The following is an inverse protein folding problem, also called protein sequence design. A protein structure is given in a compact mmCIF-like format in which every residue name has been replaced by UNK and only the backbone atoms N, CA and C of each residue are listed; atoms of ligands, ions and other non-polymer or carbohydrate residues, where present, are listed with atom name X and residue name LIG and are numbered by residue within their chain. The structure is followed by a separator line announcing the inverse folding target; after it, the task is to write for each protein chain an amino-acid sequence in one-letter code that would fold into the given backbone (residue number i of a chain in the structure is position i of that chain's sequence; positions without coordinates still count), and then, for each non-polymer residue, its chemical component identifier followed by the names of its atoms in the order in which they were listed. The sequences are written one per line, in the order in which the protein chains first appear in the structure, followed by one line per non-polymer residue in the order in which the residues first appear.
data_IF_097153425305
#
_entry.id   IF_097153425305
#
_cell.length_a   1.000
_cell.length_b   1.000
_cell.length_c   1.000
_cell.angle_alpha   90.00
_cell.angle_beta   90.00
_cell.angle_gamma   90.00
#
_symmetry.space_group_name_H-M   'P 1'
#
loop_
_entity.id
_entity.type
_entity.pdbx_description
1 polymer ?
#
# COMPACT_ATOMS: atom_id res chain seq x y z
N UNK A 1 -1.86 -20.66 -17.27
CA UNK A 1 -1.74 -20.14 -15.95
C UNK A 1 -3.11 -20.04 -15.06
N UNK A 2 -3.72 -21.10 -14.43
CA UNK A 2 -4.70 -20.68 -13.28
C UNK A 2 -4.68 -19.36 -12.43
N UNK A 3 -5.70 -18.10 -13.11
CA UNK A 3 -5.73 -17.11 -12.06
C UNK A 3 -5.92 -17.53 -10.59
N UNK A 4 -6.47 -18.74 -10.51
CA UNK A 4 -6.91 -18.78 -8.73
C UNK A 4 -5.39 -19.42 -7.87
N UNK A 5 -4.28 -19.31 -8.89
CA UNK A 5 -3.04 -19.90 -7.99
C UNK A 5 -2.44 -18.37 -7.69
N UNK A 6 -3.11 -16.97 -8.26
CA UNK A 6 -2.69 -15.86 -7.54
C UNK A 6 -4.03 -15.36 -6.50
N UNK A 7 -4.50 -16.30 -5.24
CA UNK A 7 -5.37 -15.82 -4.65
C UNK A 7 -4.72 -15.21 -3.85
N UNK A 8 -3.03 -15.21 -2.79
CA UNK A 8 -2.54 -14.77 -2.32
C UNK A 8 -0.99 -14.28 -2.94
N UNK A 9 -0.61 -12.53 -2.63
CA UNK A 9 0.03 -12.26 -3.41
C UNK A 9 0.85 -11.70 -1.66
N UNK A 10 1.83 -10.94 -1.91
CA UNK A 10 2.81 -10.58 -1.39
C UNK A 10 3.33 -9.09 -1.91
N UNK A 11 3.49 -8.14 -0.94
CA UNK A 11 4.43 -7.06 -1.54
C UNK A 11 5.59 -6.79 -0.55
N UNK A 12 6.54 -6.71 -0.66
CA UNK A 12 7.86 -6.30 0.13
C UNK A 12 7.82 -5.14 0.34
N UNK A 13 7.76 -4.38 1.20
CA UNK A 13 7.53 -3.01 1.90
C UNK A 13 8.63 -2.71 3.23
N UNK A 14 9.40 -1.60 2.47
CA UNK A 14 11.09 -1.37 3.18
C UNK A 14 10.79 -0.10 3.40
N UNK A 15 11.06 0.59 4.84
CA UNK A 15 10.83 1.99 4.91
C UNK A 15 11.92 1.96 6.10
N UNK A 16 12.94 3.01 6.01
CA UNK A 16 13.99 3.62 6.88
C UNK A 16 13.12 4.00 8.62
N UNK A 17 12.44 5.09 7.77
CA UNK A 17 11.01 5.06 9.03
C UNK A 17 9.83 5.21 8.58
N UNK A 18 8.95 4.43 8.97
CA UNK A 18 7.84 4.64 8.51
C UNK A 18 6.32 5.48 9.45
N UNK A 19 6.07 6.15 9.11
CA UNK A 19 4.97 7.35 10.17
C UNK A 19 3.71 6.77 9.58
N UNK A 20 2.86 6.49 10.41
CA UNK A 20 1.60 5.86 10.02
C UNK A 20 0.82 6.95 11.07
N UNK A 21 -0.32 7.84 10.10
CA UNK A 21 -1.11 8.18 11.00
C UNK A 21 -2.06 6.79 11.13
N UNK A 22 -3.13 7.29 12.25
CA UNK A 22 -4.31 6.81 12.49
C UNK A 22 -3.89 5.28 13.68
N UNK A 23 -2.71 5.27 14.16
CA UNK A 23 -2.58 5.13 15.69
C UNK A 23 -2.03 3.73 15.25
N UNK A 24 -0.34 3.13 15.31
CA UNK A 24 0.04 2.28 15.17
C UNK A 24 0.13 1.27 16.98
N UNK A 25 -0.86 0.20 16.26
CA UNK A 25 -1.07 -0.79 17.65
C UNK A 25 0.44 -1.20 18.10
N UNK A 26 0.74 -0.85 19.26
CA UNK A 26 2.42 -1.85 19.69
C UNK A 26 1.46 -3.12 21.09
N UNK A 27 1.98 -3.89 20.84
CA UNK A 27 2.54 -4.94 22.10
C UNK A 27 2.92 -4.07 23.18
N UNK A 28 2.69 -3.18 23.64
CA UNK A 28 2.80 -1.97 24.66
C UNK A 28 1.68 -2.31 25.76
N UNK A 29 1.88 -2.55 26.82
CA UNK A 29 0.19 -2.98 28.00
C UNK A 29 0.58 -1.55 28.07
N UNK A 30 -0.98 -0.64 28.13
CA UNK A 30 -1.11 0.62 28.59
C UNK A 30 -0.73 1.06 30.03
N UNK A 31 -0.27 0.38 30.75
CA UNK A 31 -0.03 0.45 32.15
C UNK A 31 1.19 1.51 32.72
N UNK A 32 1.45 2.53 31.24
CA UNK A 32 2.60 3.27 32.15
C UNK A 32 2.86 4.05 30.71
N UNK A 33 1.71 5.04 30.55
CA UNK A 33 2.38 6.40 29.37
C UNK A 33 3.48 7.15 29.91
N UNK A 34 3.67 6.91 31.22
CA UNK A 34 4.91 7.68 31.69
C UNK A 34 6.30 7.55 31.47
N UNK A 35 6.64 6.08 31.51
CA UNK A 35 7.77 5.53 31.79
C UNK A 35 8.53 5.09 30.43
N UNK A 36 8.97 5.67 29.17
CA UNK A 36 9.99 5.33 28.24
C UNK A 36 10.85 5.49 28.76
N UNK A 37 11.89 5.22 28.93
CA UNK A 37 13.16 4.77 28.73
C UNK A 37 13.89 4.14 27.58
N UNK A 38 14.58 4.74 26.55
CA UNK A 38 14.95 4.57 25.65
C UNK A 38 16.19 3.45 25.40
N UNK A 39 16.76 3.45 27.02
CA UNK A 39 17.49 2.51 27.03
C UNK A 39 17.09 0.74 27.64
N UNK A 40 15.39 1.02 27.86
CA UNK A 40 14.71 -0.53 28.23
C UNK A 40 15.14 -1.35 27.80
N UNK A 41 15.58 -2.99 27.66
CA UNK A 41 15.88 -4.18 27.22
C UNK A 41 14.60 -4.55 27.08
N UNK A 42 12.95 -4.10 27.12
CA UNK A 42 11.95 -4.18 27.13
C UNK A 42 11.32 -3.56 26.04
N UNK A 43 12.09 -2.59 25.48
CA UNK A 43 11.69 -1.79 24.17
C UNK A 43 11.49 -2.54 22.79
N UNK A 44 11.64 -4.03 23.06
CA UNK A 44 11.39 -5.00 21.97
C UNK A 44 9.78 -4.91 21.29
N UNK A 45 9.29 -3.78 21.38
CA UNK A 45 7.94 -3.06 21.23
C UNK A 45 7.83 -3.40 19.86
N UNK A 46 6.91 -5.16 19.31
CA UNK A 46 5.75 -5.16 18.08
C UNK A 46 5.06 -4.65 18.18
N UNK A 47 4.37 -4.47 16.94
CA UNK A 47 3.11 -3.98 17.31
C UNK A 47 2.25 -4.34 15.24
N UNK A 48 1.24 -3.66 14.88
CA UNK A 48 0.45 -3.55 13.89
C UNK A 48 0.68 -2.47 13.18
N UNK A 49 1.00 -2.46 11.99
CA UNK A 49 0.66 -1.59 11.10
C UNK A 49 -0.65 -1.96 10.76
N UNK A 50 -1.98 -0.85 10.50
CA UNK A 50 -3.40 -1.04 10.49
C UNK A 50 -3.13 -1.00 8.99
N UNK A 51 -4.31 -1.74 8.08
CA UNK A 51 -4.57 -1.78 7.01
C UNK A 51 -5.03 -0.78 6.16
N UNK A 52 -5.74 0.53 6.75
CA UNK A 52 -6.43 1.11 6.28
C UNK A 52 -5.64 2.31 5.45
N UNK A 53 -4.48 2.78 6.29
CA UNK A 53 -3.25 3.68 5.44
C UNK A 53 -2.68 3.54 4.39
N UNK A 54 -1.88 2.14 4.73
CA UNK A 54 -1.59 1.42 3.35
C UNK A 54 -2.40 0.87 1.82
N UNK A 55 -3.98 0.51 2.47
CA UNK A 55 -5.10 0.44 1.79
C UNK A 55 -5.58 1.78 0.68
N UNK A 56 -5.34 2.63 1.25
CA UNK A 56 -5.07 3.97 0.74
C UNK A 56 -4.68 4.74 -0.05
N UNK A 57 -2.92 4.21 -0.25
CA UNK A 57 -2.01 4.33 -0.66
C UNK A 57 -1.70 3.45 -1.74
N UNK A 58 -1.97 2.04 -1.73
CA UNK A 58 -2.33 0.92 -2.93
C UNK A 58 -3.37 1.51 -3.62
N UNK A 59 -4.43 1.77 -3.31
CA UNK A 59 -5.96 2.33 -4.27
C UNK A 59 -4.86 3.73 -5.09
N UNK A 60 -4.38 4.49 -4.36
CA UNK A 60 -3.66 5.42 -5.31
C UNK A 60 -2.81 5.06 -5.90
N UNK A 61 -1.82 4.30 -5.73
CA UNK A 61 -1.14 3.70 -6.90
C UNK A 61 -1.85 3.28 -8.24
N UNK A 62 -2.34 2.42 -7.71
CA UNK A 62 -3.50 1.57 -8.82
C UNK A 62 -4.38 2.34 -9.81
N UNK A 63 -5.21 3.75 -9.28
CA UNK A 63 -5.87 4.39 -9.92
C UNK A 63 -4.82 5.43 -10.73
N UNK A 64 -3.69 5.65 -10.15
CA UNK A 64 -2.68 6.21 -11.59
C UNK A 64 -2.53 5.08 -12.19
N UNK A 65 -1.78 3.68 -12.29
CA UNK A 65 -1.53 3.01 -13.10
C UNK A 65 -3.23 2.82 -13.96
N UNK A 66 -4.32 3.25 -13.66
CA UNK A 66 -5.30 3.36 -14.77
C UNK A 66 -5.46 4.26 -15.95
N UNK A 67 -5.04 5.83 -14.63
CA UNK A 67 -4.94 7.07 -15.77
C UNK A 67 -4.04 6.55 -16.58
N UNK A 68 -2.57 6.37 -16.16
CA UNK A 68 -1.40 6.24 -17.30
C UNK A 68 -1.95 5.14 -18.93
N UNK A 69 -2.94 4.41 -18.40
CA UNK A 69 -3.54 3.88 -19.67
C UNK A 69 -4.69 4.88 -20.35
N UNK A 70 -4.68 6.19 -19.84
CA UNK A 70 -6.44 6.66 -20.11
C UNK A 70 -7.18 6.10 -20.16
N UNK A 71 -7.39 5.70 -18.83
CA UNK A 71 -8.78 5.31 -18.16
C UNK A 71 -9.50 5.88 -16.96
N UNK A 72 -10.31 5.74 -17.05
CA UNK A 72 -11.01 6.80 -15.91
C UNK A 72 -11.37 5.78 -14.49
N UNK A 73 -11.26 6.74 -13.38
CA UNK A 73 -11.03 5.74 -11.93
C UNK A 73 -12.55 6.26 -11.11
N UNK A 74 -12.97 5.10 -10.30
CA UNK A 74 -14.09 5.90 -9.53
C UNK A 74 -13.53 6.88 -8.63
N UNK A 75 -14.33 7.71 -8.57
CA UNK A 75 -14.08 8.84 -7.29
C UNK A 75 -14.35 7.60 -5.86
N UNK A 76 -13.48 8.71 -4.85
CA UNK A 76 -13.28 8.01 -3.44
C UNK A 76 -13.98 8.62 -2.74
N UNK A 77 -14.80 9.67 -3.04
CA UNK A 77 -15.82 10.68 -2.00
C UNK A 77 -17.21 10.35 -2.90
N UNK A 78 -18.25 11.07 -2.36
CA UNK A 78 -19.18 11.31 -2.82
C UNK A 78 -20.20 12.91 -3.35
N UNK A 79 -20.74 12.75 -4.31
CA UNK A 79 -20.54 14.32 -5.13
C UNK A 79 -21.39 15.11 -4.39
N UNK A 80 -22.09 14.61 -2.92
CA UNK A 80 -23.09 15.20 -1.92
C UNK A 80 -22.19 15.16 -0.43
N UNK A 81 -20.69 14.98 -0.42
CA UNK A 81 -20.03 14.92 0.82
C UNK A 81 -19.62 16.46 0.66
N UNK A 82 -20.21 16.75 2.50
CA UNK A 82 -20.15 18.11 2.76
C UNK A 82 -18.98 18.78 2.80
N UNK A 83 -17.93 18.26 2.56
CA UNK A 83 -16.50 18.38 2.39
C UNK A 83 -16.07 19.35 1.04
N UNK A 84 -16.76 19.64 -0.09
CA UNK A 84 -16.34 20.05 -1.36
C UNK A 84 -15.97 21.83 -0.96
N UNK A 85 -14.91 21.44 -0.99
CA UNK A 85 -13.83 22.63 -1.32
C UNK A 85 -14.10 23.12 -2.48
N UNK A 86 -14.57 24.49 -2.93
CA UNK A 86 -15.04 24.57 -3.91
C UNK A 86 -14.00 24.26 -5.12
N UNK A 87 -14.48 23.62 -5.60
CA UNK A 87 -13.57 23.18 -7.13
C UNK A 87 -12.65 21.94 -6.96
N UNK A 88 -12.61 21.17 -6.00
CA UNK A 88 -11.88 20.18 -5.45
C UNK A 88 -12.31 18.76 -6.80
N UNK A 89 -13.82 18.79 -6.78
CA UNK A 89 -14.49 17.79 -7.30
C UNK A 89 -14.31 17.79 -8.57
N UNK A 90 -14.41 18.87 -9.02
CA UNK A 90 -14.48 19.03 -10.35
C UNK A 90 -13.01 18.73 -11.33
N UNK A 91 -12.15 19.43 -10.25
CA UNK A 91 -10.47 19.12 -10.27
C UNK A 91 -10.45 17.48 -10.87
N UNK A 92 -10.84 16.93 -9.68
CA UNK A 92 -10.54 15.52 -9.80
C UNK A 92 -11.59 14.61 -10.77
N UNK A 93 -12.33 14.89 -11.03
CA UNK A 93 -13.24 14.90 -12.82
C UNK A 93 -12.41 14.79 -13.96
N UNK A 94 -11.67 16.13 -13.93
CA UNK A 94 -11.43 16.35 -15.11
C UNK A 94 -9.83 16.08 -15.17
N UNK A 95 -9.57 15.15 -13.80
CA UNK A 95 -8.27 14.45 -13.77
C UNK A 95 -8.28 13.44 -14.05
N UNK A 96 -9.31 12.55 -14.48
CA UNK A 96 -9.63 10.82 -15.03
C UNK A 96 -10.34 10.07 -13.83
N UNK A 97 -11.01 10.83 -13.11
CA UNK A 97 -12.28 10.42 -12.24
C UNK A 97 -13.54 10.54 -12.41
N UNK A 98 -13.95 9.55 -12.55
CA UNK A 98 -15.92 9.20 -12.81
C UNK A 98 -16.71 9.67 -11.46
N UNK A 99 -17.76 10.15 -11.65
CA UNK A 99 -18.64 10.33 -10.62
C UNK A 99 -19.22 8.89 -9.67
N UNK A 100 -18.63 8.85 -8.51
CA UNK A 100 -19.15 7.82 -7.48
C UNK A 100 -20.68 7.06 -7.75
N UNK A 101 -20.71 5.39 -8.14
CA UNK A 101 -21.99 5.52 -8.94
C UNK A 101 -22.09 5.28 -9.99
N UNK A 102 -21.23 5.80 -11.24
CA UNK A 102 -21.49 5.59 -12.68
C UNK A 102 -21.33 4.65 -13.08
N UNK A 103 -19.87 3.96 -12.73
CA UNK A 103 -19.61 2.66 -12.97
C UNK A 103 -20.35 1.66 -12.58
N UNK A 104 -21.61 1.78 -12.24
CA UNK A 104 -22.55 0.56 -11.47
C UNK A 104 -23.55 0.33 -12.53
N UNK A 105 -23.73 1.26 -13.51
CA UNK A 105 -25.10 0.99 -14.30
C UNK A 105 -24.75 -0.13 -15.91
N UNK A 106 -22.98 -0.15 -16.06
CA UNK A 106 -23.12 -1.28 -16.97
C UNK A 106 -23.90 -2.43 -17.04
N UNK A 107 -24.82 -2.89 -17.73
CA UNK A 107 -25.49 -3.97 -17.82
C UNK A 107 -24.39 -5.41 -18.20
N UNK A 108 -23.40 -5.08 -18.45
CA UNK A 108 -22.22 -6.03 -19.52
C UNK A 108 -21.45 -6.90 -17.98
N UNK A 109 -21.46 -5.94 -16.31
CA UNK A 109 -21.19 -6.20 -15.33
C UNK A 109 -19.67 -6.27 -14.89
N UNK A 110 -18.70 -5.01 -15.92
CA UNK A 110 -17.98 -5.10 -16.16
C UNK A 110 -17.02 -3.63 -15.82
N UNK A 111 -18.00 -2.49 -14.95
CA UNK A 111 -17.68 -1.64 -14.33
C UNK A 111 -16.24 -1.02 -14.01
N UNK A 112 -15.90 0.13 -13.62
CA UNK A 112 -14.44 0.44 -13.04
C UNK A 112 -13.84 -0.51 -12.35
N UNK A 113 -12.69 -0.48 -12.87
CA UNK A 113 -11.92 -1.78 -12.16
C UNK A 113 -11.43 -1.51 -10.42
N UNK A 114 -11.32 -0.31 -10.36
CA UNK A 114 -10.55 0.40 -9.31
C UNK A 114 -12.07 -0.22 -8.41
N UNK A 115 -13.12 0.28 -8.79
CA UNK A 115 -14.14 -0.06 -7.44
C UNK A 115 -14.85 -1.36 -7.26
N UNK A 116 -14.09 -2.42 -8.71
CA UNK A 116 -14.42 -4.14 -8.30
C UNK A 116 -13.53 -4.23 -7.43
N UNK A 117 -12.66 -4.07 -7.23
CA UNK A 117 -11.40 -4.25 -6.39
C UNK A 117 -11.32 -3.93 -5.10
N UNK A 118 -11.97 -2.35 -4.51
CA UNK A 118 -11.71 -1.63 -3.41
C UNK A 118 -13.11 -1.60 -3.04
N UNK A 119 -13.96 -2.12 -3.59
CA UNK A 119 -15.98 -1.67 -3.09
C UNK A 119 -15.91 -0.38 -2.36
N UNK A 120 -17.18 -0.49 -1.56
CA UNK A 120 -17.32 -0.03 -0.70
C UNK A 120 -18.76 1.50 -0.79
N UNK A 121 -19.68 0.99 -1.78
CA UNK A 121 -20.80 1.17 -2.27
C UNK A 121 -21.60 0.65 -3.06
N UNK A 122 -22.74 0.86 -2.79
CA UNK A 122 -24.13 -0.04 -3.62
C UNK A 122 -23.84 -1.28 -3.17
N UNK A 123 -23.76 -1.86 -2.15
CA UNK A 123 -23.46 -3.34 -1.45
C UNK A 123 -22.48 -4.12 -2.06
N UNK A 124 -22.14 -3.59 -3.02
CA UNK A 124 -20.74 -3.96 -3.31
C UNK A 124 -19.67 -4.29 -2.84
N UNK A 125 -18.90 -5.75 -2.00
CA UNK A 125 -17.93 -5.70 -1.39
C UNK A 125 -16.58 -6.10 -2.59
N UNK A 126 -15.62 -4.92 -1.87
CA UNK A 126 -14.10 -5.35 -2.19
C UNK A 126 -14.10 -6.88 -2.69
N UNK A 127 -12.76 -6.95 -3.91
CA UNK A 127 -12.28 -8.51 -4.02
C UNK A 127 -10.84 -8.40 -3.18
N UNK A 128 -10.32 -6.94 -2.93
CA UNK A 128 -8.91 -7.58 -2.44
C UNK A 128 -9.37 -7.31 -0.69
N UNK A 129 -8.71 -8.32 -0.11
CA UNK A 129 -8.10 -8.05 0.86
C UNK A 129 -7.02 -7.88 1.35
N UNK A 130 -6.93 -6.83 2.24
CA UNK A 130 -5.50 -5.97 2.73
C UNK A 130 -5.65 -6.45 4.21
N UNK A 131 -4.31 -7.51 4.52
CA UNK A 131 -4.46 -7.94 6.01
C UNK A 131 -2.95 -6.41 6.73
N UNK A 132 -3.61 -6.23 7.93
CA UNK A 132 -2.61 -5.74 8.69
C UNK A 132 -1.39 -6.32 8.49
N UNK A 133 -0.26 -5.05 8.43
CA UNK A 133 1.06 -6.00 8.76
C UNK A 133 1.67 -5.72 10.67
N UNK A 134 1.70 -6.78 10.71
CA UNK A 134 2.48 -7.31 12.37
C UNK A 134 4.35 -7.30 12.23
N UNK A 135 4.83 -6.18 12.83
CA UNK A 135 5.61 -6.30 12.85
C UNK A 135 6.51 -6.56 13.91
N UNK A 136 7.76 -7.27 14.20
CA UNK A 136 8.56 -7.35 15.70
C UNK A 136 10.12 -6.95 15.21
N UNK A 137 10.84 -6.42 16.30
CA UNK A 137 12.35 -6.08 16.57
C UNK A 137 13.29 -7.04 16.60
N UNK A 138 12.22 -8.54 16.41
CA UNK A 138 13.12 -9.31 16.69
C UNK A 138 12.84 -10.38 15.30
N UNK A 139 13.71 -10.44 14.76
CA UNK A 139 13.87 -11.10 13.32
C UNK A 139 13.39 -12.39 13.33
N UNK A 140 13.77 -13.56 14.48
CA UNK A 140 13.45 -14.78 14.47
C UNK A 140 12.11 -15.32 14.59
N UNK A 141 11.39 -13.94 15.25
CA UNK A 141 9.73 -14.06 15.07
C UNK A 141 9.17 -13.98 14.13
N UNK A 142 9.48 -13.16 12.99
CA UNK A 142 8.75 -12.74 12.00
C UNK A 142 8.63 -13.84 10.84
N UNK A 143 7.64 -14.09 10.44
CA UNK A 143 6.91 -14.88 9.65
C UNK A 143 6.44 -14.54 8.45
N UNK A 144 7.31 -13.73 7.35
CA UNK A 144 6.73 -13.21 6.09
C UNK A 144 6.11 -13.94 5.37
N UNK A 145 5.71 -14.94 5.52
CA UNK A 145 4.13 -16.25 5.08
C UNK A 145 3.17 -15.22 5.62
N UNK A 146 3.12 -15.01 6.10
CA UNK A 146 1.76 -14.43 6.92
C UNK A 146 1.86 -12.78 7.09
N UNK A 147 2.41 -12.31 6.16
CA UNK A 147 2.13 -10.76 6.20
C UNK A 147 3.09 -9.86 6.64
N UNK A 148 4.14 -10.59 7.65
CA UNK A 148 4.94 -9.77 9.15
C UNK A 148 6.04 -9.29 8.45
N UNK A 149 6.44 -8.04 9.43
CA UNK A 149 7.50 -7.27 8.63
C UNK A 149 8.69 -7.40 10.25
N UNK A 150 9.99 -7.50 9.84
CA UNK A 150 11.28 -6.56 10.61
C UNK A 150 10.42 -4.75 10.97
N UNK A 151 10.69 -4.30 11.92
CA UNK A 151 10.21 -3.20 12.32
C UNK A 151 10.88 -2.93 13.66
N UNK A 152 10.90 -1.84 14.30
CA UNK A 152 11.77 -0.77 15.62
C UNK A 152 10.20 -0.09 15.39
N UNK A 153 9.66 -0.07 16.80
CA UNK A 153 8.85 0.93 17.22
C UNK A 153 9.95 2.08 17.85
N UNK A 154 9.63 3.09 17.33
CA UNK A 154 10.22 4.52 17.83
C UNK A 154 9.18 5.86 17.92
N UNK A 155 9.20 6.26 18.91
CA UNK A 155 8.63 7.41 19.12
C UNK A 155 9.51 8.51 19.19
N UNK A 156 9.20 9.63 18.24
CA UNK A 156 10.39 10.85 17.55
C UNK A 156 9.63 12.02 18.29
N UNK A 157 10.54 12.88 18.65
CA UNK A 157 9.77 14.59 19.03
C UNK A 157 10.40 15.12 17.63
N UNK A 158 9.19 15.95 17.50
CA UNK A 158 9.53 16.76 15.89
C UNK A 158 8.58 18.56 16.20
N UNK A 159 9.58 19.31 15.57
CA UNK A 159 9.17 20.60 15.89
C UNK A 159 8.01 20.73 14.44
N UNK A 160 6.96 20.80 14.34
CA UNK A 160 5.98 21.49 13.84
C UNK A 160 6.09 22.82 13.28
N UNK A 161 6.91 23.52 12.03
CA UNK A 161 7.32 25.14 11.55
C UNK A 161 6.56 25.36 10.40
N UNK A 162 6.24 26.40 10.56
CA UNK A 162 5.71 27.57 9.37
C UNK A 162 5.78 26.53 8.20
N UNK A 163 5.17 26.76 7.16
CA UNK A 163 5.74 26.44 5.84
C UNK A 163 5.19 27.44 4.74
N UNK A 164 4.57 28.91 5.85
CA UNK A 164 5.16 30.24 4.51
C UNK A 164 6.32 31.05 4.70
N UNK A 165 6.82 31.09 4.02
CA UNK A 165 8.51 31.43 3.35
C UNK A 165 8.62 32.53 4.04
N UNK A 166 7.39 33.62 4.53
CA UNK A 166 7.60 34.82 5.55
C UNK A 166 7.94 34.11 7.07
N UNK A 167 7.64 32.79 7.65
CA UNK A 167 7.18 33.03 8.86
C UNK A 167 8.60 32.23 9.57
N UNK A 168 10.07 32.33 8.42
CA UNK A 168 11.01 31.43 8.79
C UNK A 168 11.01 30.41 9.13
N UNK A 169 10.39 29.52 8.84
CA UNK A 169 10.45 28.18 9.75
C UNK A 169 10.23 28.09 11.24
N UNK A 170 9.88 29.05 11.81
CA UNK A 170 9.80 29.19 13.19
C UNK A 170 8.67 28.31 13.62
N UNK A 171 9.07 27.51 14.70
CA UNK A 171 8.55 26.18 15.35
C UNK A 171 7.31 26.62 15.95
N UNK A 172 6.05 26.13 15.70
CA UNK A 172 4.97 26.85 15.76
C UNK A 172 4.32 25.52 16.76
N UNK A 173 4.68 23.93 16.63
CA UNK A 173 4.70 23.02 18.30
C UNK A 173 5.62 21.95 18.05
N UNK A 174 5.93 21.57 19.34
CA UNK A 174 6.28 20.05 19.44
C UNK A 174 5.47 19.36 19.40
N UNK A 175 6.00 18.07 18.58
CA UNK A 175 4.70 16.68 18.60
C UNK A 175 5.55 15.57 18.78
N UNK A 176 5.25 14.62 19.67
CA UNK A 176 5.60 13.31 19.76
C UNK A 176 4.83 12.48 18.79
N UNK A 177 5.44 12.08 17.71
CA UNK A 177 4.98 11.16 16.45
C UNK A 177 5.38 9.70 16.64
N UNK A 178 4.61 8.95 17.02
CA UNK A 178 5.11 7.25 16.80
C UNK A 178 5.59 6.47 15.62
N UNK A 179 6.26 5.95 14.96
CA UNK A 179 6.94 5.56 14.19
C UNK A 179 7.83 3.94 13.88
N UNK A 180 7.10 3.45 13.33
CA UNK A 180 8.00 1.74 12.64
C UNK A 180 9.91 2.12 12.22
N UNK A 181 10.63 1.93 12.65
CA UNK A 181 12.08 2.34 12.43
C UNK A 181 12.71 0.82 11.77
N UNK A 182 13.23 0.75 10.20
CA UNK A 182 14.31 -0.31 9.55
C UNK A 182 13.15 -1.16 9.25
N UNK A 183 12.09 -1.10 9.09
CA UNK A 183 10.29 -1.96 7.98
C UNK A 183 11.58 -2.55 7.23
N UNK A 184 11.28 -3.85 7.22
CA UNK A 184 11.01 -4.83 6.17
C UNK A 184 10.48 -6.02 6.32
N UNK A 185 9.30 -5.91 5.34
CA UNK A 185 8.89 -7.00 5.42
C UNK A 185 7.32 -7.50 4.24
N UNK A 186 7.01 -8.16 4.44
CA UNK A 186 5.96 -8.85 3.57
C UNK A 186 4.40 -8.22 3.86
N UNK A 187 4.00 -7.48 3.24
CA UNK A 187 2.27 -6.85 3.11
C UNK A 187 1.17 -8.35 2.22
N UNK A 188 0.79 -8.88 3.35
CA UNK A 188 -0.41 -9.68 2.83
C UNK A 188 -1.81 -9.73 1.88
N UNK A 189 -1.58 -9.47 0.92
CA UNK A 189 -3.10 -9.06 -0.03
C UNK A 189 -3.57 -10.48 -0.45
N UNK A 190 -4.48 -10.63 -0.51
CA UNK A 190 -5.41 -11.65 -0.90
C UNK A 190 -6.77 -11.41 -1.71
N UNK A 191 -7.31 -11.97 -2.89
CA UNK A 191 -8.06 -11.77 -3.18
C UNK A 191 -9.59 -12.74 -2.95
N UNK A 192 -10.72 -12.14 -2.67
CA UNK A 192 -11.77 -12.96 -3.07
C UNK A 192 -12.06 -13.84 -4.12
N UNK A 193 -11.94 -12.79 -5.39
CA UNK A 193 -11.95 -13.54 -6.72
C UNK A 193 -10.80 -13.21 -7.22
N UNK A 194 -9.66 -13.87 -7.75
CA UNK A 194 -8.71 -13.87 -8.35
C UNK A 194 -9.56 -13.20 -9.85
N UNK A 195 -8.96 -12.65 -10.27
CA UNK A 195 -9.14 -12.15 -12.02
C UNK A 195 -7.69 -11.48 -12.72
N UNK A 196 -7.18 -11.98 -14.03
CA UNK A 196 -6.10 -11.57 -14.56
C UNK A 196 -5.48 -9.97 -14.18
N UNK A 197 -6.95 -8.79 -15.07
CA UNK A 197 -6.97 -7.45 -15.07
C UNK A 197 -6.57 -7.32 -13.46
N UNK A 198 -7.05 -7.93 -12.34
CA UNK A 198 -6.62 -7.45 -10.88
C UNK A 198 -4.72 -7.69 -10.38
N UNK A 199 -4.83 -8.36 -10.98
CA UNK A 199 -2.83 -9.02 -10.59
C UNK A 199 -2.14 -7.81 -11.17
N UNK A 200 -2.80 -7.78 -12.70
CA UNK A 200 -1.68 -6.89 -13.49
C UNK A 200 -2.34 -5.48 -12.98
N UNK A 201 -2.96 -4.83 -12.20
CA UNK A 201 -3.56 -3.82 -11.75
C UNK A 201 -2.51 -3.66 -10.45
N UNK A 202 -2.53 -4.68 -9.45
CA UNK A 202 -2.01 -4.77 -8.66
C UNK A 202 -0.49 -4.22 -8.76
N UNK A 203 0.34 -5.28 -9.67
CA UNK A 203 1.46 -5.66 -10.50
C UNK A 203 2.15 -3.62 -10.78
N UNK A 204 1.13 -3.17 -11.73
CA UNK A 204 1.39 -1.92 -11.96
C UNK A 204 1.10 -0.72 -11.09
N UNK A 205 0.19 -1.17 -10.25
CA UNK A 205 0.27 -0.06 -9.10
C UNK A 205 1.23 0.25 -8.00
N UNK A 206 1.90 -1.43 -7.77
CA UNK A 206 2.75 -1.30 -7.06
C UNK A 206 4.11 -0.29 -7.80
N UNK A 207 4.67 -0.88 -9.04
CA UNK A 207 5.84 -0.41 -9.74
C UNK A 207 5.39 1.30 -9.52
N UNK A 208 4.28 2.00 -10.08
CA UNK A 208 4.26 2.94 -9.82
C UNK A 208 4.25 3.72 -8.51
N UNK A 209 4.30 3.32 -7.93
CA UNK A 209 4.51 3.79 -6.91
C UNK A 209 5.97 3.46 -6.24
N UNK A 210 6.58 2.26 -6.05
CA UNK A 210 8.32 2.16 -5.93
C UNK A 210 8.98 3.30 -6.74
N UNK A 211 8.15 3.54 -8.41
CA UNK A 211 9.34 4.25 -8.80
C UNK A 211 9.24 5.64 -8.27
N UNK A 212 7.87 5.90 -8.07
CA UNK A 212 7.41 7.78 -7.27
C UNK A 212 7.59 7.70 -5.54
N UNK A 213 8.56 6.73 -5.29
CA UNK A 213 8.19 6.44 -3.58
C UNK A 213 9.20 8.15 -3.11
N UNK A 214 9.83 8.72 -3.77
CA UNK A 214 10.56 10.02 -2.79
C UNK A 214 9.48 11.66 -3.33
N UNK A 215 8.20 11.01 -4.06
CA UNK A 215 7.58 12.33 -5.10
C UNK A 215 6.97 12.28 -3.40
N UNK A 216 6.33 13.69 -3.10
CA UNK A 216 5.64 14.01 -1.54
C UNK A 216 4.22 13.62 -1.75
N UNK A 217 3.98 13.11 -2.78
CA UNK A 217 2.35 13.23 -3.31
C UNK A 217 2.29 11.36 -3.23
N UNK A 218 3.01 10.93 -3.13
CA UNK A 218 3.01 9.13 -3.63
C UNK A 218 3.49 8.79 -1.92
N UNK A 219 3.78 9.47 -1.06
CA UNK A 219 4.56 8.93 0.19
C UNK A 219 3.56 8.06 0.97
N UNK A 220 3.66 6.64 1.53
CA UNK A 220 2.79 6.13 2.48
C UNK A 220 2.55 7.13 3.93
N UNK A 221 1.34 7.11 4.15
CA UNK A 221 1.21 7.96 5.98
C UNK A 221 0.52 9.34 5.58
N UNK A 222 -0.65 9.22 6.62
CA UNK A 222 -1.31 10.76 6.68
C UNK A 222 -0.24 12.18 7.25
N UNK A 223 -1.24 13.26 7.09
CA UNK A 223 -0.32 14.32 7.33
C UNK A 223 0.90 14.83 8.00
N UNK A 224 1.52 14.28 5.60
CA UNK A 224 2.91 14.98 5.37
C UNK A 224 3.95 14.61 6.58
N UNK A 225 3.82 13.22 5.74
CA UNK A 225 5.43 11.94 6.93
C UNK A 225 6.40 12.75 7.31
N UNK A 226 6.91 14.01 7.01
CA UNK A 226 8.34 14.74 7.28
C UNK A 226 9.36 13.80 7.00
N UNK A 227 9.23 13.32 5.79
CA UNK A 227 10.29 12.86 4.88
C UNK A 227 10.27 10.87 5.04
N UNK A 228 9.17 10.76 6.25
CA UNK A 228 8.95 9.10 6.44
C UNK A 228 8.40 8.38 6.06
N UNK A 229 7.45 9.14 4.89
CA UNK A 229 6.51 8.08 4.18
C UNK A 229 6.83 7.41 2.92
N UNK A 230 8.47 7.68 3.06
CA UNK A 230 9.43 7.22 1.77
C UNK A 230 9.30 5.29 2.12
N UNK A 231 8.77 4.74 0.68
CA UNK A 231 8.88 3.34 0.76
C UNK A 231 9.14 2.54 -0.17
N UNK A 232 10.14 1.59 -0.37
CA UNK A 232 10.69 0.86 -1.69
C UNK A 232 9.53 -0.32 -1.19
N UNK A 233 8.85 -0.47 -2.62
CA UNK A 233 7.96 -1.37 -2.53
C UNK A 233 8.02 -2.29 -3.91
N UNK A 234 7.95 -3.58 -3.32
CA UNK A 234 8.03 -4.63 -4.74
C UNK A 234 6.97 -6.05 -4.66
N UNK A 235 6.04 -5.86 -5.31
CA UNK A 235 5.56 -7.14 -5.99
C UNK A 235 6.31 -8.27 -6.08
N UNK A 236 6.46 -9.07 -5.04
CA UNK A 236 7.26 -10.38 -4.67
C UNK A 236 6.51 -11.33 -5.78
N UNK A 237 7.40 -11.93 -6.56
CA UNK A 237 6.92 -13.22 -7.47
C UNK A 237 5.53 -13.80 -7.30
N UNK A 238 4.27 -13.81 -7.51
CA UNK A 238 3.49 -14.59 -7.72
C UNK A 238 3.39 -16.22 -7.53
N UNK A 239 4.73 -16.39 -8.57
CA UNK A 239 5.38 -18.00 -8.69
C UNK A 239 5.99 -18.77 -7.57
N UNK A 240 6.22 -17.59 -6.71
CA UNK A 240 7.36 -18.20 -5.54
C UNK A 240 6.52 -18.61 -4.90
N UNK A 241 7.12 -20.31 -4.24
CA UNK A 241 6.61 -21.23 -3.17
C UNK A 241 7.39 -20.74 -1.82
N UNK A 242 6.73 -21.02 -0.62
CA UNK A 242 6.35 -20.69 0.85
C UNK A 242 7.86 -20.69 1.15
N UNK A 243 9.00 -21.58 0.43
CA UNK A 243 10.43 -21.52 0.97
C UNK A 243 11.07 -20.34 -0.05
N UNK A 244 10.87 -20.45 -1.40
CA UNK A 244 11.47 -18.83 -2.01
C UNK A 244 10.81 -17.50 -1.43
N UNK A 245 9.90 -17.51 -1.07
CA UNK A 245 9.36 -16.27 -0.51
C UNK A 245 10.19 -15.86 0.81
N UNK A 246 10.56 -16.69 2.11
CA UNK A 246 11.44 -17.06 3.00
C UNK A 246 12.33 -16.85 2.71
N UNK A 247 13.12 -16.95 1.53
CA UNK A 247 14.73 -17.03 0.84
C UNK A 247 14.75 -15.08 0.69
N UNK A 248 13.90 -14.71 -0.11
CA UNK A 248 13.91 -13.09 -0.35
C UNK A 248 14.55 -12.41 0.94
N UNK A 249 13.87 -12.54 2.19
CA UNK A 249 14.24 -12.12 3.26
C UNK A 249 15.23 -12.51 4.33
N UNK A 250 15.81 -13.55 3.72
CA UNK A 250 17.32 -13.85 4.22
C UNK A 250 18.95 -13.06 3.11
N UNK A 251 18.87 -12.13 4.12
CA UNK A 251 20.51 -11.46 3.92
C UNK A 251 21.40 -12.23 3.13
N UNK A 252 21.58 -13.72 3.71
CA UNK A 252 22.82 -14.28 3.54
C UNK A 252 22.92 -15.03 2.06
N UNK A 253 21.40 -15.03 1.02
CA UNK A 253 20.67 -15.91 0.19
C UNK A 253 20.55 -15.42 -0.74
N UNK A 254 20.89 -15.26 -2.23
CA UNK A 254 20.76 -14.60 -3.09
C UNK A 254 19.66 -15.67 -3.97
N UNK A 255 18.94 -15.15 -5.18
CA UNK A 255 17.98 -16.06 -5.76
C UNK A 255 18.70 -17.41 -6.25
N UNK A 256 18.10 -18.95 -6.29
CA UNK A 256 18.36 -19.93 -7.15
C UNK A 256 17.99 -19.66 -8.28
N UNK A 257 18.50 -20.45 -9.01
CA UNK A 257 18.61 -20.67 -10.16
C UNK A 257 17.02 -20.91 -10.88
N UNK A 258 16.35 -21.96 -10.27
CA UNK A 258 14.51 -22.11 -10.24
C UNK A 258 14.00 -20.68 -9.89
N UNK A 259 14.62 -19.80 -8.74
CA UNK A 259 13.78 -18.29 -8.67
C UNK A 259 13.74 -17.14 -9.49
N UNK A 260 15.12 -17.65 -10.20
CA UNK A 260 15.56 -16.54 -11.85
C UNK A 260 14.33 -17.14 -13.17
N UNK A 261 14.36 -18.73 -12.99
CA UNK A 261 13.76 -18.95 -14.19
C UNK A 261 11.92 -18.51 -13.93
N UNK A 262 11.54 -18.66 -13.01
CA UNK A 262 10.33 -17.84 -12.56
C UNK A 262 9.91 -16.67 -12.29
N UNK A 263 11.24 -15.61 -12.02
CA UNK A 263 11.33 -14.44 -12.41
C UNK A 263 11.45 -14.04 -14.07
N UNK A 264 11.95 -14.70 -14.93
CA UNK A 264 12.31 -14.83 -16.11
C UNK A 264 10.38 -15.27 -16.90
N UNK A 265 10.08 -16.27 -16.38
CA UNK A 265 8.05 -16.86 -16.84
C UNK A 265 7.73 -15.74 -16.19
N UNK A 266 7.35 -14.74 -15.34
CA UNK A 266 6.60 -14.08 -14.76
C UNK A 266 6.81 -12.68 -15.64
N UNK A 267 8.16 -12.03 -15.90
CA UNK A 267 8.29 -11.58 -16.70
C UNK A 267 7.47 -11.44 -18.30
N UNK A 268 8.07 -12.69 -18.71
CA UNK A 268 8.21 -12.81 -20.37
C UNK A 268 6.86 -13.60 -20.92
N UNK A 269 6.39 -14.63 -19.90
CA UNK A 269 4.96 -15.12 -20.26
C UNK A 269 3.49 -14.57 -19.32
N UNK A 270 3.54 -14.60 -18.27
CA UNK A 270 2.69 -13.95 -17.10
C UNK A 270 1.79 -13.39 -17.32
N UNK A 271 3.02 -12.04 -16.87
CA UNK A 271 2.57 -10.25 -16.79
C UNK A 271 2.37 -10.19 -18.07
N UNK A 272 2.79 -10.05 -19.22
CA UNK A 272 2.39 -9.85 -20.75
C UNK A 272 0.68 -10.30 -20.66
N UNK A 273 0.20 -11.59 -20.79
CA UNK A 273 -0.83 -11.92 -20.54
C UNK A 273 -1.75 -11.15 -19.58
N UNK A 274 -1.75 -10.95 -18.66
CA UNK A 274 -2.38 -10.49 -17.26
C UNK A 274 -2.64 -8.72 -17.84
N UNK A 275 -1.24 -8.21 -17.97
CA UNK A 275 -2.00 -6.77 -18.74
C UNK A 275 -2.70 -7.10 -19.85
N UNK A 276 -2.27 -7.32 -20.67
CA UNK A 276 -3.27 -7.64 -21.72
C UNK A 276 -4.77 -7.31 -21.17
N UNK A 277 -5.57 -8.48 -20.59
CA UNK A 277 -6.62 -8.46 -19.59
C UNK A 277 -7.11 -7.26 -19.02
N UNK A 278 -5.84 -6.54 -18.43
CA UNK A 278 -5.85 -5.29 -17.53
C UNK A 278 -6.54 -4.00 -19.23
N UNK A 279 -5.64 -4.24 -20.27
CA UNK A 279 -5.89 -3.22 -21.14
C UNK A 279 -7.07 -3.21 -21.87
N UNK A 280 -7.98 -4.09 -22.13
CA UNK A 280 -8.86 -4.77 -22.31
C UNK A 280 -10.33 -4.25 -21.39
N UNK A 281 -9.82 -4.37 -20.10
CA UNK A 281 -10.89 -3.79 -19.36
C UNK A 281 -10.59 -2.69 -18.94
N UNK A 282 -9.60 -2.09 -19.20
CA UNK A 282 -9.69 -0.34 -19.04
C UNK A 282 -9.81 0.43 -20.37
N UNK A 283 -9.76 -0.09 -21.18
CA UNK A 283 -10.47 -0.02 -22.80
C UNK A 283 -11.90 0.18 -23.16
N UNK A 284 -12.31 -1.29 -22.27
CA UNK A 284 -13.92 -0.97 -22.31
C UNK A 284 -14.81 -0.15 -21.63
N UNK A 285 -14.56 0.18 -20.60
CA UNK A 285 -14.67 1.27 -19.81
C UNK A 285 -14.23 2.74 -19.86
N UNK A 286 -13.94 3.41 -20.54
CA UNK A 286 -13.50 4.51 -21.59
C UNK A 286 -14.13 5.27 -22.68
#
# INVERSE_FOLDING_TARGET
MKTSDFRDVFVRVQSDLLIIDDSIMTDRHHASNGNYEDTDPQNQIGGIIPAFSPSGWLRHGMEKAVHERDGTVCHPGEANANFRKDGVYNRDLDAGYHPKGDCLEDEGGDGCVIHDLFGGFGNRPGKVMRRPIRFSPIRSSVDYTRGQAEGHYRRLNRNIVSRNREDNREPLRNTEVDAVANLDGAWHLSFREAKPEFIALLAAGIDYLDAHQTDFMHQLGGARNFGGGIVDCELMNPLYEKSELRRVFDRGKGNTKRMDAKDDEWADECLPELQSALTERVEHVS
#
